data_IF_893019316781
#
_entry.id   IF_893019316781
#
_cell.length_a   1.000
_cell.length_b   1.000
_cell.length_c   1.000
_cell.angle_alpha   90.00
_cell.angle_beta   90.00
_cell.angle_gamma   90.00
#
_symmetry.space_group_name_H-M   'P 1'
#
loop_
_entity.id
_entity.type
_entity.pdbx_description
1 polymer ?
2 water ?
#
# COMPACT_ATOMS: atom_id res chain seq x y z
N UNK A 3 14.27 20.47 -14.61
CA UNK A 3 13.22 21.24 -15.34
C UNK A 3 12.50 22.24 -14.43
N UNK A 4 11.49 22.92 -14.97
CA UNK A 4 10.71 23.91 -14.20
C UNK A 4 9.30 23.44 -13.84
N UNK A 5 9.10 22.14 -13.70
CA UNK A 5 7.78 21.61 -13.33
C UNK A 5 7.58 21.67 -11.82
N UNK A 6 8.64 21.44 -11.05
CA UNK A 6 8.55 21.51 -9.61
C UNK A 6 9.25 22.77 -9.13
N UNK A 7 9.85 22.70 -7.95
CA UNK A 7 10.57 23.84 -7.39
C UNK A 7 11.69 23.36 -6.47
N UNK A 8 11.52 22.19 -5.89
CA UNK A 8 12.53 21.63 -4.99
C UNK A 8 12.41 20.10 -4.93
N UNK A 9 11.18 19.61 -4.88
CA UNK A 9 10.92 18.16 -4.84
C UNK A 9 9.42 17.86 -4.77
N UNK A 10 8.95 16.95 -5.62
CA UNK A 10 7.53 16.56 -5.63
C UNK A 10 7.07 16.36 -4.20
N UNK A 11 7.97 15.83 -3.36
CA UNK A 11 7.69 15.54 -1.97
C UNK A 11 7.49 16.80 -1.15
N UNK A 12 8.46 17.72 -1.22
CA UNK A 12 8.38 18.97 -0.45
C UNK A 12 7.51 20.06 -1.11
N UNK A 13 7.39 20.02 -2.43
CA UNK A 13 6.56 21.00 -3.14
C UNK A 13 5.10 20.62 -2.92
N UNK A 14 4.90 19.47 -2.27
CA UNK A 14 3.58 18.98 -1.96
C UNK A 14 3.29 19.18 -0.49
N UNK A 15 4.35 19.18 0.31
CA UNK A 15 4.24 19.40 1.72
C UNK A 15 4.30 20.88 2.07
N UNK A 16 4.15 21.72 1.06
CA UNK A 16 4.23 23.17 1.30
C UNK A 16 2.83 23.78 1.26
N UNK A 17 2.25 24.04 2.43
CA UNK A 17 0.90 24.62 2.50
C UNK A 17 0.78 26.04 1.94
N UNK A 18 1.50 26.97 2.55
CA UNK A 18 1.48 28.37 2.13
C UNK A 18 1.63 28.53 0.62
N UNK A 19 2.54 27.77 0.03
CA UNK A 19 2.79 27.81 -1.41
C UNK A 19 2.02 26.72 -2.17
N UNK A 20 1.08 27.13 -3.03
CA UNK A 20 0.25 26.23 -3.83
C UNK A 20 0.89 25.96 -5.18
N UNK A 21 1.11 24.69 -5.48
CA UNK A 21 1.69 24.30 -6.76
C UNK A 21 0.55 24.06 -7.74
N UNK A 22 0.51 24.85 -8.80
CA UNK A 22 -0.54 24.71 -9.80
C UNK A 22 -0.20 23.57 -10.74
N UNK A 23 -1.19 23.10 -11.47
CA UNK A 23 -0.97 22.03 -12.43
C UNK A 23 -0.06 22.57 -13.53
N UNK A 24 0.57 21.66 -14.27
CA UNK A 24 1.45 22.02 -15.38
C UNK A 24 2.02 20.81 -16.08
N UNK A 25 1.60 20.60 -17.32
CA UNK A 25 2.05 19.48 -18.13
C UNK A 25 3.33 19.78 -18.92
N UNK A 26 4.36 18.95 -18.79
CA UNK A 26 5.61 19.17 -19.52
C UNK A 26 6.33 17.92 -20.07
N UNK A 27 6.65 17.94 -21.37
CA UNK A 27 7.37 16.84 -22.03
C UNK A 27 8.85 16.87 -21.61
N UNK A 28 9.48 15.72 -21.43
CA UNK A 28 10.89 15.75 -21.03
C UNK A 28 11.77 15.33 -22.17
N UNK A 29 13.04 15.69 -22.07
CA UNK A 29 14.03 15.38 -23.09
C UNK A 29 13.91 13.98 -23.67
N UNK A 30 13.64 13.00 -22.82
CA UNK A 30 13.51 11.61 -23.25
C UNK A 30 12.15 11.29 -23.87
N UNK A 31 11.23 12.25 -23.86
CA UNK A 31 9.89 12.04 -24.42
C UNK A 31 8.81 11.82 -23.39
N UNK A 32 9.21 11.64 -22.13
CA UNK A 32 8.28 11.40 -21.03
C UNK A 32 7.41 12.61 -20.72
N UNK A 33 6.11 12.47 -20.96
CA UNK A 33 5.14 13.55 -20.69
C UNK A 33 4.65 13.54 -19.23
N UNK A 34 4.89 14.65 -18.52
CA UNK A 34 4.50 14.77 -17.11
C UNK A 34 3.33 15.70 -16.76
N UNK A 35 2.10 15.20 -16.84
CA UNK A 35 0.96 16.04 -16.51
C UNK A 35 0.75 16.16 -15.00
N UNK A 36 1.19 17.27 -14.42
CA UNK A 36 1.00 17.50 -12.99
C UNK A 36 -0.45 17.96 -12.83
N UNK A 37 -1.17 17.40 -11.88
CA UNK A 37 -2.56 17.78 -11.73
C UNK A 37 -2.86 18.69 -10.55
N UNK A 38 -2.64 18.18 -9.35
CA UNK A 38 -2.89 18.97 -8.16
C UNK A 38 -1.93 18.58 -7.07
N UNK A 39 -1.95 19.33 -5.98
CA UNK A 39 -1.06 19.07 -4.85
C UNK A 39 -0.93 17.56 -4.54
N UNK A 40 0.26 17.01 -4.78
CA UNK A 40 0.50 15.60 -4.51
C UNK A 40 0.05 14.62 -5.57
N UNK A 41 -0.24 15.11 -6.77
CA UNK A 41 -0.67 14.24 -7.85
C UNK A 41 0.08 14.47 -9.16
N UNK A 42 0.95 13.52 -9.52
CA UNK A 42 1.72 13.61 -10.77
C UNK A 42 1.42 12.41 -11.67
N UNK A 43 1.22 12.65 -12.96
CA UNK A 43 0.95 11.58 -13.94
C UNK A 43 2.15 11.43 -14.86
N UNK A 44 2.32 10.25 -15.45
CA UNK A 44 3.44 10.01 -16.36
C UNK A 44 3.08 9.05 -17.50
N UNK A 45 3.46 9.40 -18.72
CA UNK A 45 3.15 8.55 -19.86
C UNK A 45 4.40 8.13 -20.67
N UNK A 46 4.39 6.90 -21.20
CA UNK A 46 5.51 6.39 -21.99
C UNK A 46 5.65 7.11 -23.33
N UNK A 47 6.90 7.39 -23.70
CA UNK A 47 7.21 8.07 -24.95
C UNK A 47 6.86 7.21 -26.18
N UNK A 48 5.77 6.46 -26.11
CA UNK A 48 5.33 5.68 -27.24
C UNK A 48 3.95 5.16 -26.94
N UNK A 49 3.75 4.74 -25.69
CA UNK A 49 2.45 4.26 -25.23
C UNK A 49 1.94 3.10 -26.08
N UNK A 50 2.69 2.02 -26.12
CA UNK A 50 2.30 0.83 -26.90
C UNK A 50 0.91 0.31 -26.51
N UNK A 51 0.77 -1.01 -26.50
CA UNK A 51 -0.51 -1.64 -26.16
C UNK A 51 -0.44 -2.42 -24.85
N UNK A 52 0.57 -3.26 -24.73
CA UNK A 52 0.76 -4.06 -23.53
C UNK A 52 1.30 -3.18 -22.41
N UNK A 53 1.16 -1.87 -22.55
CA UNK A 53 1.66 -0.99 -21.49
C UNK A 53 0.72 -1.09 -20.31
N UNK A 54 1.24 -0.83 -19.12
CA UNK A 54 0.45 -0.91 -17.91
C UNK A 54 0.09 0.46 -17.34
N UNK A 55 -1.02 0.53 -16.63
CA UNK A 55 -1.47 1.77 -16.01
C UNK A 55 -1.44 1.47 -14.55
N UNK A 56 -0.38 1.94 -13.93
CA UNK A 56 -0.11 1.71 -12.53
C UNK A 56 -0.38 2.93 -11.69
N UNK A 57 -0.87 2.69 -10.48
CA UNK A 57 -1.14 3.75 -9.53
C UNK A 57 -0.33 3.44 -8.29
N UNK A 58 0.83 4.10 -8.18
CA UNK A 58 1.74 3.95 -7.05
C UNK A 58 1.32 5.08 -6.14
N UNK A 59 0.85 4.78 -4.94
CA UNK A 59 0.43 5.85 -4.04
C UNK A 59 1.11 5.78 -2.69
N UNK A 60 1.35 6.96 -2.11
CA UNK A 60 1.96 7.00 -0.80
C UNK A 60 1.32 8.09 0.04
N UNK A 61 1.55 7.97 1.34
CA UNK A 61 0.99 8.93 2.27
C UNK A 61 -0.49 8.74 2.56
N UNK A 62 -1.04 7.55 2.36
CA UNK A 62 -2.45 7.39 2.70
C UNK A 62 -2.53 7.83 4.17
N UNK A 63 -1.52 7.44 4.94
CA UNK A 63 -1.45 7.81 6.34
C UNK A 63 -0.57 9.08 6.47
N UNK A 64 0.03 9.28 7.63
CA UNK A 64 0.88 10.44 7.86
C UNK A 64 2.23 10.04 8.42
N UNK A 65 2.23 9.08 9.35
CA UNK A 65 3.45 8.57 9.97
C UNK A 65 4.40 7.95 8.95
N UNK A 66 3.86 7.08 8.12
CA UNK A 66 4.62 6.35 7.11
C UNK A 66 5.30 7.31 6.11
N UNK A 67 6.60 7.50 6.27
CA UNK A 67 7.37 8.40 5.42
C UNK A 67 8.37 7.72 4.48
N UNK A 68 8.84 6.54 4.82
CA UNK A 68 9.80 5.83 3.97
C UNK A 68 9.40 5.73 2.48
N UNK A 69 8.11 5.49 2.18
CA UNK A 69 7.74 5.39 0.76
C UNK A 69 7.85 6.70 0.02
N UNK A 70 7.55 7.79 0.71
CA UNK A 70 7.60 9.11 0.10
C UNK A 70 8.97 9.50 -0.44
N UNK A 71 10.02 9.23 0.32
CA UNK A 71 11.38 9.56 -0.07
C UNK A 71 11.77 8.73 -1.28
N UNK A 72 11.36 7.47 -1.28
CA UNK A 72 11.65 6.60 -2.40
C UNK A 72 10.83 7.05 -3.60
N UNK A 73 9.57 7.38 -3.36
CA UNK A 73 8.73 7.85 -4.46
C UNK A 73 9.32 9.20 -4.87
N UNK A 74 9.68 9.99 -3.86
CA UNK A 74 10.24 11.31 -4.12
C UNK A 74 11.45 11.24 -5.02
N UNK A 75 12.29 10.22 -4.84
CA UNK A 75 13.48 10.06 -5.65
C UNK A 75 13.22 9.52 -7.07
N UNK A 76 12.28 8.58 -7.19
CA UNK A 76 11.93 8.02 -8.49
C UNK A 76 11.56 9.13 -9.45
N UNK A 77 10.80 10.09 -8.94
CA UNK A 77 10.36 11.22 -9.73
C UNK A 77 11.60 11.94 -10.20
N UNK A 78 12.42 12.38 -9.25
CA UNK A 78 13.65 13.10 -9.58
C UNK A 78 14.32 12.48 -10.79
N UNK A 79 14.56 11.17 -10.73
CA UNK A 79 15.24 10.46 -11.81
C UNK A 79 14.45 10.25 -13.09
N UNK A 80 13.18 10.56 -13.08
CA UNK A 80 12.39 10.39 -14.29
C UNK A 80 12.49 11.68 -15.09
N UNK A 81 12.63 12.79 -14.39
CA UNK A 81 12.73 14.07 -15.06
C UNK A 81 14.15 14.22 -15.60
N UNK A 82 15.13 13.80 -14.80
CA UNK A 82 16.54 13.87 -15.18
C UNK A 82 16.95 12.73 -16.11
N UNK A 83 16.03 11.81 -16.41
CA UNK A 83 16.36 10.70 -17.28
C UNK A 83 17.15 9.58 -16.60
N UNK A 84 17.72 9.87 -15.43
CA UNK A 84 18.47 8.88 -14.65
C UNK A 84 17.61 7.62 -14.60
N UNK A 85 16.29 7.81 -14.65
CA UNK A 85 15.28 6.74 -14.59
C UNK A 85 14.30 6.70 -15.81
N UNK A 86 14.45 5.72 -16.70
CA UNK A 86 13.56 5.62 -17.87
C UNK A 86 12.10 5.25 -17.53
N UNK A 87 11.17 5.55 -18.44
CA UNK A 87 9.75 5.24 -18.22
C UNK A 87 9.25 4.26 -19.23
N UNK A 88 8.08 3.67 -18.99
CA UNK A 88 7.52 2.69 -19.92
C UNK A 88 6.14 2.26 -19.48
N UNK A 89 5.54 3.04 -18.60
CA UNK A 89 4.22 2.69 -18.11
C UNK A 89 3.48 3.87 -17.55
N UNK A 90 2.31 4.13 -18.13
CA UNK A 90 1.46 5.24 -17.68
C UNK A 90 1.18 5.07 -16.17
N UNK A 91 1.81 5.89 -15.34
CA UNK A 91 1.60 5.79 -13.90
C UNK A 91 1.32 7.11 -13.17
N UNK A 92 0.37 7.04 -12.26
CA UNK A 92 -0.07 8.18 -11.45
C UNK A 92 0.56 8.10 -10.05
N UNK A 93 1.43 9.07 -9.72
CA UNK A 93 2.08 9.08 -8.43
C UNK A 93 1.27 9.87 -7.42
N UNK A 94 0.49 9.18 -6.61
CA UNK A 94 -0.32 9.87 -5.62
C UNK A 94 0.40 10.06 -4.31
N UNK A 95 0.18 11.24 -3.74
CA UNK A 95 0.74 11.63 -2.45
C UNK A 95 -0.45 12.21 -1.68
N UNK A 96 -1.50 11.42 -1.55
CA UNK A 96 -2.70 11.88 -0.87
C UNK A 96 -2.43 12.28 0.57
N UNK A 97 -3.34 13.05 1.13
CA UNK A 97 -3.22 13.52 2.51
C UNK A 97 -1.86 14.07 2.92
N UNK A 98 -1.42 15.17 2.29
CA UNK A 98 -0.12 15.72 2.65
C UNK A 98 -0.20 16.36 4.02
N UNK A 99 -1.21 17.17 4.22
CA UNK A 99 -1.42 17.88 5.49
C UNK A 99 -1.02 17.10 6.75
N UNK A 100 -1.44 15.84 6.80
CA UNK A 100 -1.17 14.97 7.94
C UNK A 100 0.29 14.63 8.06
N UNK A 101 0.94 14.41 6.92
CA UNK A 101 2.37 14.09 6.88
C UNK A 101 3.16 15.26 7.48
N UNK A 102 2.61 16.46 7.32
CA UNK A 102 3.23 17.68 7.81
C UNK A 102 2.95 17.82 9.29
N UNK A 103 1.72 17.54 9.69
CA UNK A 103 1.35 17.64 11.08
C UNK A 103 1.97 16.49 11.89
N UNK A 104 2.79 15.68 11.21
CA UNK A 104 3.49 14.57 11.86
C UNK A 104 2.60 13.52 12.51
N UNK A 105 1.31 13.51 12.17
CA UNK A 105 0.42 12.53 12.78
C UNK A 105 -0.14 11.47 11.83
N UNK A 106 -0.56 10.35 12.42
CA UNK A 106 -1.11 9.24 11.66
C UNK A 106 -2.31 9.68 10.83
N UNK A 107 -3.16 10.50 11.42
CA UNK A 107 -4.31 11.03 10.69
C UNK A 107 -4.94 12.23 11.40
N UNK A 108 -5.66 13.04 10.63
CA UNK A 108 -6.31 14.22 11.19
C UNK A 108 -7.50 13.85 12.06
N UNK A 109 -8.52 13.27 11.45
CA UNK A 109 -9.70 12.87 12.20
C UNK A 109 -9.83 11.36 12.28
N UNK A 110 -10.00 10.72 11.13
CA UNK A 110 -10.17 9.27 11.07
C UNK A 110 -9.17 8.63 10.13
N UNK A 111 -8.88 7.35 10.34
CA UNK A 111 -7.96 6.60 9.49
C UNK A 111 -8.49 6.65 8.06
N UNK A 112 -7.88 7.50 7.23
CA UNK A 112 -8.30 7.66 5.84
C UNK A 112 -8.46 6.34 5.09
N UNK A 113 -7.51 5.43 5.30
CA UNK A 113 -7.59 4.15 4.62
C UNK A 113 -8.64 3.25 5.24
N UNK A 114 -9.88 3.71 5.25
CA UNK A 114 -10.96 2.93 5.80
C UNK A 114 -12.25 3.53 5.29
N UNK A 115 -12.13 4.65 4.58
CA UNK A 115 -13.29 5.36 4.07
C UNK A 115 -13.50 5.25 2.56
N UNK A 116 -13.17 4.09 1.99
CA UNK A 116 -13.29 3.89 0.54
C UNK A 116 -14.41 2.98 0.05
N UNK A 117 -15.11 2.33 0.97
CA UNK A 117 -16.22 1.45 0.62
C UNK A 117 -17.40 2.27 0.12
N UNK A 118 -18.46 1.57 -0.30
CA UNK A 118 -19.66 2.24 -0.81
C UNK A 118 -20.53 2.69 0.38
N UNK A 119 -20.30 2.08 1.53
CA UNK A 119 -21.02 2.41 2.75
C UNK A 119 -20.73 3.88 3.05
N UNK A 120 -21.73 4.61 3.55
CA UNK A 120 -21.60 6.04 3.89
C UNK A 120 -20.90 6.27 5.23
N UNK A 121 -20.15 7.38 5.31
CA UNK A 121 -19.39 7.74 6.51
C UNK A 121 -19.73 9.15 6.97
N UNK A 122 -19.24 9.53 8.16
CA UNK A 122 -19.48 10.87 8.70
C UNK A 122 -18.51 11.90 8.11
N UNK A 123 -18.99 13.13 7.85
CA UNK A 123 -18.15 14.19 7.29
C UNK A 123 -16.86 14.37 8.06
N UNK A 124 -15.77 13.95 7.42
CA UNK A 124 -14.45 14.04 8.02
C UNK A 124 -13.39 14.49 7.02
N UNK A 125 -12.36 15.18 7.53
CA UNK A 125 -11.27 15.65 6.70
C UNK A 125 -10.79 14.54 5.77
N UNK A 126 -10.43 13.39 6.34
CA UNK A 126 -9.99 12.25 5.57
C UNK A 126 -11.04 11.81 4.57
N UNK A 127 -12.33 11.87 4.95
CA UNK A 127 -13.40 11.47 4.05
C UNK A 127 -13.46 12.36 2.81
N UNK A 128 -13.07 13.62 2.97
CA UNK A 128 -13.08 14.56 1.85
C UNK A 128 -12.08 14.06 0.82
N UNK A 129 -10.90 13.70 1.32
CA UNK A 129 -9.82 13.20 0.47
C UNK A 129 -10.20 11.89 -0.20
N UNK A 130 -10.78 10.96 0.57
CA UNK A 130 -11.19 9.69 -0.01
C UNK A 130 -11.98 9.99 -1.27
N UNK A 131 -13.14 10.60 -1.10
CA UNK A 131 -13.98 10.94 -2.23
C UNK A 131 -13.15 11.41 -3.40
N UNK A 132 -12.24 12.35 -3.12
CA UNK A 132 -11.39 12.89 -4.18
C UNK A 132 -10.66 11.78 -4.89
N UNK A 133 -9.84 11.04 -4.14
CA UNK A 133 -9.07 9.96 -4.74
C UNK A 133 -9.92 9.13 -5.71
N UNK A 134 -11.14 8.75 -5.30
CA UNK A 134 -12.01 7.95 -6.17
C UNK A 134 -12.19 8.50 -7.58
N UNK A 135 -12.10 9.82 -7.70
CA UNK A 135 -12.24 10.48 -8.98
C UNK A 135 -10.96 10.17 -9.73
N UNK A 136 -9.85 10.58 -9.14
CA UNK A 136 -8.54 10.33 -9.73
C UNK A 136 -8.56 8.96 -10.39
N UNK A 137 -8.88 7.93 -9.61
CA UNK A 137 -8.94 6.59 -10.15
C UNK A 137 -9.90 6.49 -11.34
N UNK A 138 -11.08 7.10 -11.20
CA UNK A 138 -12.08 7.10 -12.26
C UNK A 138 -11.50 7.77 -13.51
N UNK A 139 -10.93 8.96 -13.33
CA UNK A 139 -10.34 9.72 -14.44
C UNK A 139 -9.15 9.00 -15.04
N UNK A 140 -8.37 8.32 -14.20
CA UNK A 140 -7.17 7.62 -14.65
C UNK A 140 -7.49 6.38 -15.47
N UNK A 141 -8.20 5.43 -14.88
CA UNK A 141 -8.53 4.19 -15.58
C UNK A 141 -9.51 4.38 -16.71
N UNK A 142 -9.40 5.51 -17.42
CA UNK A 142 -10.31 5.79 -18.51
C UNK A 142 -9.88 5.18 -19.84
N UNK A 143 -10.79 4.44 -20.44
CA UNK A 143 -10.56 3.77 -21.72
C UNK A 143 -9.47 2.74 -21.64
N UNK A 144 -9.05 2.44 -20.41
CA UNK A 144 -8.00 1.46 -20.15
C UNK A 144 -8.55 0.05 -20.01
N UNK A 145 -7.66 -0.92 -19.93
CA UNK A 145 -8.09 -2.30 -19.74
C UNK A 145 -7.52 -2.94 -18.49
N UNK A 146 -8.40 -3.54 -17.72
CA UNK A 146 -8.04 -4.21 -16.48
C UNK A 146 -6.79 -5.10 -16.57
N UNK A 147 -6.60 -5.77 -17.70
CA UNK A 147 -5.45 -6.63 -17.85
C UNK A 147 -4.13 -5.87 -17.62
N UNK A 148 -4.19 -4.55 -17.69
CA UNK A 148 -3.00 -3.72 -17.52
C UNK A 148 -3.09 -2.73 -16.36
N UNK A 149 -3.99 -2.97 -15.43
CA UNK A 149 -4.14 -2.06 -14.31
C UNK A 149 -3.49 -2.53 -13.03
N UNK A 150 -2.66 -1.67 -12.46
CA UNK A 150 -1.93 -1.98 -11.25
C UNK A 150 -2.15 -0.90 -10.24
N UNK A 151 -2.10 -1.27 -8.97
CA UNK A 151 -2.26 -0.28 -7.93
C UNK A 151 -1.51 -0.67 -6.67
N UNK A 152 -0.40 0.02 -6.43
CA UNK A 152 0.46 -0.23 -5.29
C UNK A 152 0.45 0.87 -4.26
N UNK A 153 -0.24 0.60 -3.16
CA UNK A 153 -0.35 1.53 -2.05
C UNK A 153 0.81 1.26 -1.08
N UNK A 154 1.69 2.26 -0.92
CA UNK A 154 2.87 2.09 -0.06
C UNK A 154 2.68 2.65 1.34
N UNK A 155 3.01 1.84 2.34
CA UNK A 155 2.85 2.24 3.74
C UNK A 155 3.99 1.71 4.60
N UNK A 156 3.84 1.91 5.90
CA UNK A 156 4.81 1.44 6.87
C UNK A 156 4.14 0.86 8.09
N UNK A 157 4.83 -0.09 8.70
CA UNK A 157 4.36 -0.79 9.88
C UNK A 157 4.14 0.10 11.11
N UNK A 158 2.91 0.16 11.59
CA UNK A 158 2.54 0.94 12.75
C UNK A 158 3.27 0.45 14.02
N UNK A 159 4.09 -0.59 13.87
CA UNK A 159 4.86 -1.19 14.96
C UNK A 159 5.79 -2.30 14.44
N UNK A 160 6.48 -2.98 15.35
CA UNK A 160 7.38 -4.04 14.94
C UNK A 160 6.74 -5.12 14.07
N UNK A 161 7.52 -6.13 13.67
CA UNK A 161 7.00 -7.22 12.85
C UNK A 161 8.09 -8.26 12.51
N UNK A 162 7.74 -9.54 12.62
CA UNK A 162 8.67 -10.65 12.33
C UNK A 162 9.20 -10.55 10.91
N UNK A 163 8.41 -9.90 10.08
CA UNK A 163 8.73 -9.69 8.68
C UNK A 163 8.86 -8.18 8.54
N UNK A 164 10.02 -7.70 8.09
CA UNK A 164 10.25 -6.27 7.95
C UNK A 164 9.18 -5.62 7.10
N UNK A 165 8.87 -6.19 5.96
CA UNK A 165 7.86 -5.66 5.07
C UNK A 165 7.00 -6.80 4.54
N UNK A 166 5.71 -6.56 4.30
CA UNK A 166 4.85 -7.60 3.78
C UNK A 166 3.74 -6.97 2.97
N UNK A 167 3.20 -7.72 2.02
CA UNK A 167 2.12 -7.23 1.15
C UNK A 167 0.73 -7.67 1.63
N UNK A 168 -0.30 -6.96 1.20
CA UNK A 168 -1.65 -7.28 1.62
C UNK A 168 -2.61 -7.34 0.45
N UNK A 169 -2.74 -8.50 -0.19
CA UNK A 169 -3.65 -8.58 -1.34
C UNK A 169 -5.14 -8.49 -0.93
N UNK A 170 -5.92 -7.66 -1.64
CA UNK A 170 -7.33 -7.50 -1.32
C UNK A 170 -8.11 -8.72 -1.74
N UNK A 171 -9.35 -8.78 -1.23
CA UNK A 171 -10.29 -9.83 -1.55
C UNK A 171 -11.28 -9.16 -2.48
N UNK A 172 -11.08 -9.26 -3.77
CA UNK A 172 -11.99 -8.62 -4.72
C UNK A 172 -12.83 -9.65 -5.48
N UNK A 173 -13.89 -9.20 -6.15
CA UNK A 173 -14.73 -10.15 -6.90
C UNK A 173 -13.98 -10.65 -8.12
N UNK A 174 -12.99 -9.88 -8.58
CA UNK A 174 -12.22 -10.24 -9.76
C UNK A 174 -10.94 -11.02 -9.38
N UNK A 175 -10.13 -11.40 -10.40
CA UNK A 175 -8.88 -12.14 -10.21
C UNK A 175 -7.78 -11.13 -10.01
N UNK A 176 -7.49 -10.79 -8.76
CA UNK A 176 -6.49 -9.77 -8.55
C UNK A 176 -5.16 -10.25 -7.99
N UNK A 177 -4.89 -11.54 -8.13
CA UNK A 177 -3.62 -12.05 -7.65
C UNK A 177 -2.91 -12.78 -8.79
N UNK A 178 -2.40 -12.00 -9.74
CA UNK A 178 -1.71 -12.54 -10.90
C UNK A 178 -0.32 -13.00 -10.59
N UNK A 179 0.23 -13.73 -11.56
CA UNK A 179 1.57 -14.31 -11.53
C UNK A 179 2.59 -13.18 -11.58
N UNK A 180 2.30 -12.18 -12.40
CA UNK A 180 3.15 -11.00 -12.54
C UNK A 180 3.12 -10.16 -11.28
N UNK A 181 1.98 -10.15 -10.59
CA UNK A 181 1.92 -9.37 -9.37
C UNK A 181 2.73 -10.07 -8.28
N UNK A 182 2.85 -11.39 -8.39
CA UNK A 182 3.62 -12.16 -7.42
C UNK A 182 5.08 -11.88 -7.62
N UNK A 183 5.50 -12.11 -8.85
CA UNK A 183 6.86 -11.89 -9.30
C UNK A 183 7.34 -10.54 -8.86
N UNK A 184 6.50 -9.52 -8.94
CA UNK A 184 6.94 -8.21 -8.51
C UNK A 184 7.28 -8.24 -7.02
N UNK A 185 6.37 -8.78 -6.23
CA UNK A 185 6.56 -8.87 -4.80
C UNK A 185 7.89 -9.57 -4.48
N UNK A 186 8.16 -10.65 -5.22
CA UNK A 186 9.39 -11.42 -5.04
C UNK A 186 10.60 -10.53 -5.35
N UNK A 187 10.62 -9.93 -6.54
CA UNK A 187 11.75 -9.09 -6.88
C UNK A 187 11.91 -7.97 -5.85
N UNK A 188 10.83 -7.63 -5.17
CA UNK A 188 10.96 -6.57 -4.19
C UNK A 188 11.53 -7.20 -2.93
N UNK A 189 11.56 -8.52 -2.90
CA UNK A 189 12.05 -9.25 -1.73
C UNK A 189 11.13 -8.97 -0.54
N UNK A 190 9.83 -8.80 -0.80
CA UNK A 190 8.92 -8.52 0.29
C UNK A 190 8.91 -9.82 1.07
N UNK A 191 9.20 -9.71 2.35
CA UNK A 191 9.27 -10.89 3.19
C UNK A 191 7.98 -11.68 3.39
N UNK A 192 6.81 -11.02 3.43
CA UNK A 192 5.57 -11.75 3.61
C UNK A 192 4.38 -11.23 2.81
N UNK A 193 3.45 -12.14 2.52
CA UNK A 193 2.27 -11.77 1.78
C UNK A 193 1.03 -12.23 2.55
N UNK A 194 0.10 -11.31 2.77
CA UNK A 194 -1.13 -11.61 3.48
C UNK A 194 -2.32 -11.55 2.54
N UNK A 195 -2.91 -12.70 2.26
CA UNK A 195 -4.08 -12.72 1.41
C UNK A 195 -5.35 -12.42 2.22
N UNK A 196 -5.92 -11.23 2.03
CA UNK A 196 -7.11 -10.85 2.76
C UNK A 196 -8.21 -11.88 2.54
N UNK A 197 -8.98 -12.17 3.59
CA UNK A 197 -10.07 -13.12 3.48
C UNK A 197 -11.44 -12.48 3.23
N UNK A 198 -11.57 -11.18 3.45
CA UNK A 198 -12.84 -10.51 3.24
C UNK A 198 -12.66 -9.08 2.73
N UNK A 199 -13.74 -8.47 2.22
CA UNK A 199 -13.65 -7.11 1.71
C UNK A 199 -13.12 -6.13 2.76
N UNK A 200 -12.94 -4.89 2.35
CA UNK A 200 -12.41 -3.88 3.24
C UNK A 200 -12.91 -2.49 2.85
N UNK A 201 -11.99 -1.53 2.87
CA UNK A 201 -12.28 -0.15 2.50
C UNK A 201 -10.99 0.60 2.34
N UNK A 202 -9.90 -0.15 2.21
CA UNK A 202 -8.58 0.40 2.01
C UNK A 202 -8.51 0.87 0.56
N UNK A 203 -7.59 1.78 0.28
CA UNK A 203 -7.46 2.33 -1.04
C UNK A 203 -7.12 1.24 -2.05
N UNK A 204 -6.33 0.28 -1.58
CA UNK A 204 -5.94 -0.84 -2.41
C UNK A 204 -7.19 -1.62 -2.83
N UNK A 205 -7.88 -2.15 -1.83
CA UNK A 205 -9.11 -2.92 -2.03
C UNK A 205 -10.01 -2.24 -3.05
N UNK A 206 -10.18 -0.93 -2.88
CA UNK A 206 -11.02 -0.15 -3.77
C UNK A 206 -10.62 -0.34 -5.22
N UNK A 207 -9.32 -0.25 -5.51
CA UNK A 207 -8.87 -0.42 -6.89
C UNK A 207 -9.19 -1.80 -7.49
N UNK A 208 -8.99 -2.86 -6.71
CA UNK A 208 -9.25 -4.21 -7.18
C UNK A 208 -10.72 -4.46 -7.39
N UNK A 209 -11.52 -4.04 -6.41
CA UNK A 209 -12.96 -4.25 -6.44
C UNK A 209 -13.73 -3.49 -7.49
N UNK A 210 -13.31 -2.28 -7.83
CA UNK A 210 -14.04 -1.51 -8.85
C UNK A 210 -13.33 -1.36 -10.20
N UNK A 211 -12.17 -1.99 -10.34
CA UNK A 211 -11.40 -1.91 -11.58
C UNK A 211 -10.66 -3.20 -11.93
N UNK A 212 -10.69 -4.19 -11.03
CA UNK A 212 -10.03 -5.44 -11.33
C UNK A 212 -8.53 -5.25 -11.58
N UNK A 213 -7.91 -4.39 -10.76
CA UNK A 213 -6.51 -4.08 -10.86
C UNK A 213 -5.65 -4.85 -9.85
N UNK A 214 -4.51 -5.38 -10.31
CA UNK A 214 -3.59 -6.09 -9.43
C UNK A 214 -3.15 -5.08 -8.39
N UNK A 215 -3.82 -5.08 -7.24
CA UNK A 215 -3.51 -4.10 -6.21
C UNK A 215 -2.96 -4.62 -4.92
N UNK A 216 -2.04 -3.86 -4.37
CA UNK A 216 -1.43 -4.26 -3.13
C UNK A 216 -1.25 -3.09 -2.21
N UNK A 217 -0.93 -3.41 -0.98
CA UNK A 217 -0.66 -2.41 0.01
C UNK A 217 0.57 -2.99 0.63
N UNK A 218 1.70 -2.33 0.44
CA UNK A 218 2.92 -2.86 1.01
C UNK A 218 3.26 -2.05 2.23
N UNK A 219 3.50 -2.74 3.34
CA UNK A 219 3.90 -2.09 4.58
C UNK A 219 5.41 -2.38 4.68
N UNK A 220 6.21 -1.44 4.15
CA UNK A 220 7.66 -1.58 4.15
C UNK A 220 8.25 -1.01 5.45
N UNK A 221 9.00 -1.82 6.17
CA UNK A 221 9.58 -1.36 7.42
C UNK A 221 8.54 -0.74 8.35
N UNK A 222 9.03 -0.05 9.37
CA UNK A 222 8.18 0.59 10.37
C UNK A 222 8.00 2.09 10.10
N UNK A 223 7.23 2.76 10.96
CA UNK A 223 6.99 4.17 10.81
C UNK A 223 8.00 5.06 11.52
N UNK A 224 9.10 5.32 10.83
CA UNK A 224 10.16 6.17 11.34
C UNK A 224 9.87 7.61 10.94
N UNK A 225 10.60 8.54 11.52
CA UNK A 225 10.41 9.96 11.20
C UNK A 225 11.01 10.25 9.81
N UNK A 226 10.37 11.13 9.04
CA UNK A 226 10.90 11.44 7.70
C UNK A 226 12.41 11.47 7.79
N UNK A 227 13.06 10.55 7.10
CA UNK A 227 14.51 10.48 7.12
C UNK A 227 14.97 9.16 7.70
N UNK A 228 14.86 9.02 9.03
CA UNK A 228 15.26 7.81 9.74
C UNK A 228 15.12 6.56 8.88
N UNK A 229 13.97 6.44 8.22
CA UNK A 229 13.66 5.32 7.34
C UNK A 229 14.94 4.85 6.64
N UNK A 230 15.45 3.70 7.03
CA UNK A 230 16.68 3.22 6.39
C UNK A 230 16.37 2.65 5.02
N UNK A 231 16.32 3.52 4.02
CA UNK A 231 16.04 3.07 2.67
C UNK A 231 16.97 1.91 2.28
N UNK A 232 18.09 1.80 2.97
CA UNK A 232 19.04 0.73 2.71
C UNK A 232 18.31 -0.61 2.70
N UNK A 233 17.40 -0.77 3.64
CA UNK A 233 16.64 -2.00 3.75
C UNK A 233 15.64 -2.13 2.62
N UNK A 234 15.15 -0.98 2.13
CA UNK A 234 14.17 -0.93 1.04
C UNK A 234 14.88 -0.91 -0.31
N UNK A 235 16.08 -1.49 -0.31
CA UNK A 235 16.89 -1.56 -1.52
C UNK A 235 16.22 -2.43 -2.56
N UNK A 236 15.90 -3.67 -2.22
CA UNK A 236 15.27 -4.53 -3.21
C UNK A 236 13.98 -3.90 -3.70
N UNK A 237 13.19 -3.41 -2.75
CA UNK A 237 11.95 -2.80 -3.17
C UNK A 237 12.22 -1.68 -4.17
N UNK A 238 13.07 -0.74 -3.76
CA UNK A 238 13.42 0.40 -4.58
C UNK A 238 13.87 0.06 -6.00
N UNK A 239 14.63 -1.02 -6.13
CA UNK A 239 15.10 -1.46 -7.44
C UNK A 239 13.91 -2.06 -8.17
N UNK A 240 13.15 -2.90 -7.47
CA UNK A 240 12.00 -3.55 -8.07
C UNK A 240 11.06 -2.58 -8.75
N UNK A 241 10.65 -1.54 -8.03
CA UNK A 241 9.72 -0.55 -8.57
C UNK A 241 10.26 0.03 -9.85
N UNK A 242 11.52 0.45 -9.80
CA UNK A 242 12.19 1.02 -10.96
C UNK A 242 12.10 0.11 -12.14
N UNK A 243 12.28 -1.18 -11.92
CA UNK A 243 12.18 -2.13 -13.01
C UNK A 243 10.71 -2.19 -13.47
N UNK A 244 9.81 -2.03 -12.51
CA UNK A 244 8.37 -2.08 -12.79
C UNK A 244 7.90 -0.95 -13.69
N UNK A 245 8.43 0.26 -13.50
CA UNK A 245 8.00 1.36 -14.36
C UNK A 245 8.84 1.43 -15.65
N UNK A 246 10.08 0.94 -15.59
CA UNK A 246 10.98 0.93 -16.74
C UNK A 246 10.66 -0.26 -17.65
N UNK A 247 9.87 -1.20 -17.15
CA UNK A 247 9.45 -2.38 -17.89
C UNK A 247 10.61 -3.20 -18.43
N UNK A 248 11.82 -2.96 -17.93
CA UNK A 248 12.92 -3.74 -18.44
C UNK A 248 13.70 -4.50 -17.39
N UNK A 249 14.68 -5.24 -17.93
CA UNK A 249 15.58 -6.12 -17.21
C UNK A 249 15.51 -6.21 -15.70
N UNK A 250 14.94 -7.31 -15.21
CA UNK A 250 14.83 -7.52 -13.76
C UNK A 250 16.25 -8.03 -13.45
N UNK A 251 17.13 -7.09 -13.07
CA UNK A 251 18.56 -7.38 -12.84
C UNK A 251 19.10 -8.09 -11.58
N UNK A 252 18.34 -8.16 -10.49
CA UNK A 252 18.83 -8.82 -9.28
C UNK A 252 18.02 -10.10 -8.99
N UNK A 253 18.52 -10.95 -8.09
CA UNK A 253 17.86 -12.19 -7.73
C UNK A 253 16.70 -11.98 -6.74
N UNK A 254 15.53 -12.60 -7.04
CA UNK A 254 14.36 -12.49 -6.18
C UNK A 254 14.36 -13.57 -5.08
N UNK A 255 13.32 -13.59 -4.26
CA UNK A 255 13.22 -14.57 -3.20
C UNK A 255 11.79 -14.79 -2.75
N UNK A 256 11.31 -16.03 -2.89
CA UNK A 256 9.95 -16.37 -2.49
C UNK A 256 9.55 -15.75 -1.17
N UNK A 257 8.28 -15.42 -1.02
CA UNK A 257 7.77 -14.80 0.20
C UNK A 257 6.86 -15.75 0.97
N UNK A 258 6.84 -15.63 2.30
CA UNK A 258 5.97 -16.51 3.08
C UNK A 258 4.50 -16.19 2.82
N UNK A 259 3.79 -17.13 2.21
CA UNK A 259 2.39 -16.99 1.89
C UNK A 259 1.47 -17.20 3.09
N UNK A 260 0.74 -16.15 3.45
CA UNK A 260 -0.19 -16.16 4.57
C UNK A 260 -1.63 -15.95 4.14
N UNK A 261 -2.55 -16.32 5.01
CA UNK A 261 -3.95 -16.20 4.72
C UNK A 261 -4.71 -15.64 5.91
N UNK A 262 -5.51 -14.61 5.69
CA UNK A 262 -6.27 -14.04 6.78
C UNK A 262 -7.14 -15.18 7.28
N UNK A 263 -6.99 -15.51 8.55
CA UNK A 263 -7.75 -16.60 9.16
C UNK A 263 -9.10 -16.09 9.62
N UNK A 264 -9.10 -14.90 10.19
CA UNK A 264 -10.31 -14.27 10.69
C UNK A 264 -9.93 -12.93 11.29
N UNK A 265 -10.91 -12.05 11.44
CA UNK A 265 -10.67 -10.76 12.05
C UNK A 265 -11.08 -10.87 13.51
N UNK A 266 -10.46 -10.05 14.36
CA UNK A 266 -10.75 -10.04 15.79
C UNK A 266 -11.38 -8.69 16.16
N UNK A 267 -12.56 -8.42 15.62
CA UNK A 267 -13.26 -7.17 15.90
C UNK A 267 -13.72 -7.12 17.34
N UNK A 268 -13.39 -6.03 18.04
CA UNK A 268 -13.77 -5.87 19.44
C UNK A 268 -15.25 -5.56 19.51
N UNK A 269 -15.89 -6.05 20.58
CA UNK A 269 -17.32 -5.82 20.77
C UNK A 269 -17.66 -5.38 22.19
N UNK A 270 -16.86 -5.79 23.17
CA UNK A 270 -17.15 -5.37 24.52
C UNK A 270 -16.10 -4.37 25.01
N UNK A 271 -16.14 -4.08 26.30
CA UNK A 271 -15.23 -3.12 26.89
C UNK A 271 -14.16 -3.77 27.74
N UNK A 272 -14.47 -4.94 28.28
CA UNK A 272 -13.49 -5.64 29.11
C UNK A 272 -12.58 -6.44 28.19
N UNK A 273 -11.89 -5.71 27.32
CA UNK A 273 -10.98 -6.24 26.32
C UNK A 273 -9.52 -6.19 26.79
N UNK A 274 -8.76 -7.24 26.48
CA UNK A 274 -7.36 -7.31 26.89
C UNK A 274 -6.59 -8.42 26.17
N UNK A 275 -5.30 -8.17 25.90
CA UNK A 275 -4.44 -9.14 25.22
C UNK A 275 -3.36 -9.66 26.17
N UNK A 276 -2.54 -10.59 25.69
CA UNK A 276 -1.47 -11.18 26.51
C UNK A 276 -0.11 -10.56 26.20
N UNK A 277 -0.13 -9.33 25.69
CA UNK A 277 1.10 -8.64 25.37
C UNK A 277 0.93 -7.15 25.55
N UNK A 278 2.05 -6.42 25.49
CA UNK A 278 2.05 -4.98 25.66
C UNK A 278 2.05 -4.23 24.33
N UNK A 279 3.23 -3.91 23.84
CA UNK A 279 3.37 -3.21 22.58
C UNK A 279 4.56 -3.82 21.87
N UNK A 280 5.37 -4.53 22.66
CA UNK A 280 6.56 -5.19 22.16
C UNK A 280 6.13 -6.38 21.28
N UNK A 281 4.82 -6.52 21.10
CA UNK A 281 4.25 -7.59 20.29
C UNK A 281 4.39 -7.26 18.80
N UNK A 282 5.25 -8.03 18.13
CA UNK A 282 5.50 -7.86 16.72
C UNK A 282 4.43 -8.52 15.89
N UNK A 283 4.29 -8.09 14.64
CA UNK A 283 3.31 -8.70 13.75
C UNK A 283 3.74 -10.14 13.50
N UNK A 284 2.78 -11.00 13.18
CA UNK A 284 3.07 -12.40 12.88
C UNK A 284 3.56 -13.22 14.07
N UNK A 285 3.17 -12.79 15.27
CA UNK A 285 3.53 -13.48 16.50
C UNK A 285 2.66 -14.72 16.62
N UNK A 286 3.20 -15.85 16.17
CA UNK A 286 2.51 -17.13 16.19
C UNK A 286 2.14 -17.64 17.58
N UNK A 287 1.07 -18.43 17.63
CA UNK A 287 0.62 -19.00 18.88
C UNK A 287 0.31 -20.47 18.65
N UNK A 288 0.50 -21.29 19.68
CA UNK A 288 0.24 -22.72 19.58
C UNK A 288 -1.17 -23.06 20.01
N UNK A 289 -1.52 -24.33 19.86
CA UNK A 289 -2.82 -24.84 20.25
C UNK A 289 -2.73 -25.07 21.77
N UNK A 290 -3.08 -24.03 22.53
CA UNK A 290 -3.05 -24.12 23.97
C UNK A 290 -2.96 -22.77 24.65
N UNK A 291 -2.41 -21.79 23.94
CA UNK A 291 -2.26 -20.43 24.48
C UNK A 291 -3.33 -19.45 24.05
N UNK A 292 -3.65 -18.54 24.96
CA UNK A 292 -4.63 -17.50 24.73
C UNK A 292 -3.91 -16.15 24.82
N UNK A 293 -4.15 -15.27 23.85
CA UNK A 293 -3.51 -13.96 23.82
C UNK A 293 -4.36 -12.85 24.44
N UNK A 294 -5.23 -13.21 25.37
CA UNK A 294 -6.07 -12.22 26.01
C UNK A 294 -7.56 -12.49 25.85
N UNK A 295 -8.26 -12.54 26.98
CA UNK A 295 -9.70 -12.79 27.02
C UNK A 295 -10.53 -11.61 26.51
N UNK A 296 -11.82 -11.62 26.81
CA UNK A 296 -12.69 -10.54 26.37
C UNK A 296 -13.87 -10.36 27.33
N UNK A 297 -13.64 -10.63 28.61
CA UNK A 297 -14.68 -10.52 29.61
C UNK A 297 -15.81 -11.52 29.41
N UNK A 298 -16.16 -11.74 28.15
CA UNK A 298 -17.21 -12.69 27.78
C UNK A 298 -16.59 -13.99 27.30
N UNK A 299 -16.16 -14.00 26.03
CA UNK A 299 -15.53 -15.17 25.44
C UNK A 299 -14.05 -14.86 25.23
N UNK A 300 -13.16 -15.75 25.70
CA UNK A 300 -11.70 -15.60 25.59
C UNK A 300 -11.17 -15.46 24.18
N UNK A 301 -9.88 -15.75 24.00
CA UNK A 301 -9.23 -15.66 22.70
C UNK A 301 -7.92 -16.46 22.65
N UNK A 302 -7.89 -17.52 21.84
CA UNK A 302 -6.69 -18.35 21.66
C UNK A 302 -6.46 -18.71 20.19
N UNK A 303 -5.28 -19.27 19.90
CA UNK A 303 -4.89 -19.66 18.55
C UNK A 303 -5.62 -20.89 18.02
N UNK A 304 -6.71 -20.66 17.31
CA UNK A 304 -7.49 -21.74 16.73
C UNK A 304 -6.57 -22.84 16.15
N UNK A 305 -5.47 -22.42 15.51
CA UNK A 305 -4.52 -23.36 14.90
C UNK A 305 -3.17 -23.38 15.58
N UNK A 306 -2.26 -24.21 15.07
CA UNK A 306 -0.91 -24.29 15.64
C UNK A 306 0.02 -23.41 14.85
N UNK A 307 0.04 -22.13 15.22
CA UNK A 307 0.88 -21.17 14.54
C UNK A 307 0.08 -19.95 14.12
N UNK A 308 -1.23 -20.00 14.34
CA UNK A 308 -2.09 -18.89 13.97
C UNK A 308 -1.45 -17.60 14.51
N UNK A 309 -0.76 -16.90 13.62
CA UNK A 309 -0.07 -15.66 13.95
C UNK A 309 -1.01 -14.47 13.92
N UNK A 310 -0.70 -13.43 14.68
CA UNK A 310 -1.54 -12.25 14.77
C UNK A 310 -0.93 -11.06 14.05
N UNK A 311 -1.77 -10.16 13.57
CA UNK A 311 -1.29 -8.99 12.84
C UNK A 311 -2.15 -7.78 13.17
N UNK A 312 -1.57 -6.60 13.03
CA UNK A 312 -2.23 -5.31 13.31
C UNK A 312 -2.78 -5.19 14.73
N UNK A 313 -2.05 -5.71 15.72
CA UNK A 313 -2.50 -5.64 17.12
C UNK A 313 -2.81 -4.21 17.56
N UNK A 314 -3.98 -3.71 17.20
CA UNK A 314 -4.34 -2.35 17.59
C UNK A 314 -4.81 -2.32 19.04
N UNK A 315 -4.59 -1.18 19.70
CA UNK A 315 -5.01 -1.03 21.09
C UNK A 315 -6.11 0.04 21.16
N UNK A 316 -6.02 0.97 20.22
CA UNK A 316 -6.98 2.07 20.12
C UNK A 316 -8.31 1.51 19.60
N UNK A 317 -8.36 0.20 19.42
CA UNK A 317 -9.55 -0.49 18.92
C UNK A 317 -10.85 -0.06 19.58
N UNK A 318 -11.88 0.13 18.76
CA UNK A 318 -13.19 0.52 19.25
C UNK A 318 -14.10 -0.72 19.29
N UNK A 319 -15.27 -0.59 19.88
CA UNK A 319 -16.20 -1.70 19.99
C UNK A 319 -16.71 -2.13 18.60
N UNK A 320 -16.47 -1.29 17.59
CA UNK A 320 -16.91 -1.60 16.24
C UNK A 320 -15.74 -1.95 15.33
N UNK A 321 -14.63 -1.23 15.50
CA UNK A 321 -13.44 -1.47 14.70
C UNK A 321 -12.98 -2.91 14.88
N UNK A 322 -11.89 -3.24 14.20
CA UNK A 322 -11.32 -4.57 14.29
C UNK A 322 -10.03 -4.47 15.08
N UNK A 323 -9.87 -5.33 16.08
CA UNK A 323 -8.66 -5.31 16.87
C UNK A 323 -7.49 -5.77 16.02
N UNK A 324 -7.30 -7.09 15.95
CA UNK A 324 -6.21 -7.66 15.16
C UNK A 324 -6.63 -8.39 13.90
N UNK A 325 -5.79 -9.35 13.51
CA UNK A 325 -6.00 -10.18 12.32
C UNK A 325 -5.25 -11.48 12.51
N UNK A 326 -5.89 -12.59 12.16
CA UNK A 326 -5.22 -13.87 12.31
C UNK A 326 -4.68 -14.30 10.96
N UNK A 327 -3.64 -15.11 10.98
CA UNK A 327 -3.02 -15.56 9.74
C UNK A 327 -2.44 -16.96 9.87
N UNK A 328 -2.57 -17.76 8.80
CA UNK A 328 -2.05 -19.13 8.80
C UNK A 328 -1.20 -19.30 7.58
N UNK A 329 -0.02 -19.89 7.74
CA UNK A 329 0.84 -20.09 6.59
C UNK A 329 0.20 -21.09 5.64
N UNK A 330 -0.13 -20.65 4.43
CA UNK A 330 -0.77 -21.51 3.43
C UNK A 330 0.14 -21.84 2.24
N UNK A 331 -0.03 -23.02 1.65
CA UNK A 331 0.80 -23.36 0.49
C UNK A 331 0.03 -22.96 -0.77
N UNK A 332 0.67 -22.22 -1.66
CA UNK A 332 0.00 -21.79 -2.88
C UNK A 332 0.37 -22.56 -4.13
N UNK A 333 -0.15 -22.08 -5.26
CA UNK A 333 0.08 -22.64 -6.60
C UNK A 333 -0.54 -21.67 -7.60
N UNK A 334 -0.58 -22.05 -8.88
CA UNK A 334 -1.17 -21.19 -9.91
C UNK A 334 -2.24 -21.95 -10.70
N UNK A 335 -3.19 -21.20 -11.26
CA UNK A 335 -4.24 -21.79 -12.07
C UNK A 335 -4.53 -20.79 -13.16
N UNK A 336 -3.79 -20.91 -14.25
CA UNK A 336 -3.96 -20.01 -15.39
C UNK A 336 -3.55 -18.59 -15.02
N UNK A 337 -2.31 -18.46 -14.55
CA UNK A 337 -1.72 -17.18 -14.19
C UNK A 337 -2.23 -16.52 -12.90
N UNK A 338 -3.09 -17.22 -12.17
CA UNK A 338 -3.61 -16.67 -10.93
C UNK A 338 -3.10 -17.44 -9.73
N UNK A 339 -3.11 -16.78 -8.57
CA UNK A 339 -2.63 -17.39 -7.35
C UNK A 339 -3.79 -17.98 -6.56
N UNK A 340 -3.59 -19.20 -6.08
CA UNK A 340 -4.61 -19.90 -5.33
C UNK A 340 -3.92 -20.64 -4.18
N UNK A 341 -4.66 -21.04 -3.15
CA UNK A 341 -4.03 -21.74 -2.05
C UNK A 341 -4.42 -23.18 -1.85
N UNK A 342 -3.95 -23.73 -0.72
CA UNK A 342 -4.15 -25.12 -0.32
C UNK A 342 -3.39 -26.03 -1.29
#
# INVERSE_FOLDING_TARGET
>A
XTKSLFRQSFLFDSLDLDHPMVAQTVRTEQGVTLKLHQRGVLEVIPAQTDAATKNMVISCGIHGDETAPMELLDKWIDDIVSGFQPVAERCLFIMAHPQATVRHVRFIEQNLNRLFDDKPHTPSTELAIADNLKVLLRQFFANTDEHSRWHLDLHCAIRGSKHYSFAVSPKARHPVRSRSLMQFIEQAHIEAVMLSNAPSSTFSWYSAEHYAAQALTLELGQVARLGENLLDRLLAFDLAMRDLISRHKPEHLPRKSVMYRVSRTIVRLHDDFDFRFSDDVENFTAFMHGEVFGHDGDKPLMAKNEGEAIVFPNRKVAIGQRAALMVCKVNTRYEDDQLVYDLEHHHHHH
#
